data_IF_618502538877
#
_entry.id   IF_618502538877
#
_cell.length_a   1.000
_cell.length_b   1.000
_cell.length_c   1.000
_cell.angle_alpha   90.00
_cell.angle_beta   90.00
_cell.angle_gamma   90.00
#
_symmetry.space_group_name_H-M   'P 1'
#
loop_
_entity.id
_entity.type
_entity.pdbx_description
1 polymer ?
#
# COMPACT_ATOMS: atom_id res chain seq x y z
N UNK A 1 -7.80 13.35 -27.03
CA UNK A 1 -7.15 12.71 -26.50
C UNK A 1 -7.64 11.92 -25.53
N UNK A 2 -7.53 10.62 -24.64
CA UNK A 2 -7.42 9.39 -24.07
C UNK A 2 -8.68 9.79 -23.21
N UNK A 3 -9.70 9.65 -23.12
CA UNK A 3 -10.76 9.59 -21.88
C UNK A 3 -10.08 8.91 -20.70
N UNK A 4 -9.77 7.87 -20.73
CA UNK A 4 -9.27 7.40 -19.38
C UNK A 4 -7.94 8.06 -18.99
N UNK A 5 -7.02 8.69 -19.86
CA UNK A 5 -6.21 9.46 -19.82
C UNK A 5 -6.16 10.93 -18.74
N UNK A 6 -7.37 11.53 -20.09
CA UNK A 6 -7.77 13.19 -19.33
C UNK A 6 -8.68 12.21 -17.94
N UNK A 7 -9.27 11.61 -17.09
CA UNK A 7 -9.79 11.56 -16.24
C UNK A 7 -9.27 10.84 -14.86
N UNK A 8 -7.86 10.29 -15.49
CA UNK A 8 -6.77 9.35 -14.51
C UNK A 8 -6.15 10.83 -14.16
N UNK A 9 -5.73 11.83 -14.83
CA UNK A 9 -5.24 13.07 -14.81
C UNK A 9 -5.56 13.97 -13.76
N UNK A 10 -7.65 14.18 -13.59
CA UNK A 10 -8.49 14.68 -12.81
C UNK A 10 -8.26 13.92 -11.40
N UNK A 11 -8.30 12.58 -11.62
CA UNK A 11 -8.39 11.81 -10.32
C UNK A 11 -7.27 12.04 -9.09
N UNK A 12 -6.15 12.32 -10.18
CA UNK A 12 -5.08 12.29 -9.46
C UNK A 12 -4.47 13.44 -8.68
N UNK A 13 -5.07 14.62 -9.94
CA UNK A 13 -5.29 16.05 -8.76
C UNK A 13 -5.84 16.19 -8.11
N UNK A 14 -7.17 15.56 -7.97
CA UNK A 14 -8.29 15.72 -6.64
C UNK A 14 -7.63 14.96 -5.63
N UNK A 15 -6.98 13.69 -5.80
CA UNK A 15 -6.65 13.00 -4.42
C UNK A 15 -5.58 13.59 -3.83
N UNK A 16 -4.10 14.52 -4.91
CA UNK A 16 -3.57 15.28 -4.05
C UNK A 16 -4.19 16.34 -3.45
N UNK A 17 -4.72 17.23 -3.57
CA UNK A 17 -5.41 18.30 -2.73
C UNK A 17 -6.45 17.68 -1.97
N UNK A 18 -7.21 16.58 -2.11
CA UNK A 18 -8.11 16.20 -0.86
C UNK A 18 -7.27 15.51 0.31
N UNK A 19 -6.19 14.45 -0.05
CA UNK A 19 -5.74 13.84 0.77
C UNK A 19 -4.87 14.92 1.45
N UNK A 20 -3.99 15.63 1.45
CA UNK A 20 -2.42 16.15 1.40
C UNK A 20 -2.62 15.78 2.93
N UNK A 21 -3.65 16.15 4.04
CA UNK A 21 -3.24 15.95 5.58
C UNK A 21 -3.35 14.57 5.65
N UNK A 22 -4.05 13.49 5.43
CA UNK A 22 -3.80 12.00 5.42
C UNK A 22 -2.66 11.24 4.72
N UNK A 23 -1.78 12.20 3.60
CA UNK A 23 -0.86 12.21 2.91
C UNK A 23 0.32 12.05 4.12
N UNK A 24 0.31 13.45 4.64
CA UNK A 24 1.60 14.14 5.35
C UNK A 24 1.39 13.63 6.93
N UNK A 25 0.25 12.75 7.20
CA UNK A 25 -0.12 12.20 8.61
C UNK A 25 0.78 10.83 8.26
N UNK A 26 0.75 10.31 7.46
CA UNK A 26 1.09 8.60 6.71
C UNK A 26 2.84 9.03 6.56
N UNK A 27 3.36 10.21 5.77
CA UNK A 27 4.39 10.68 5.77
C UNK A 27 5.50 10.82 6.91
N UNK A 28 4.73 11.26 8.14
CA UNK A 28 5.04 11.53 9.22
C UNK A 28 5.38 10.37 10.36
N UNK A 29 4.39 9.42 10.03
CA UNK A 29 4.18 8.40 10.59
C UNK A 29 5.65 7.21 10.17
N UNK A 30 6.25 7.37 8.57
CA UNK A 30 6.82 6.48 7.78
C UNK A 30 8.47 7.09 8.41
N UNK A 31 8.45 8.40 8.59
CA UNK A 31 9.71 9.21 9.37
C UNK A 31 9.89 8.68 10.30
N UNK A 32 8.79 8.66 11.23
CA UNK A 32 9.19 8.40 12.66
C UNK A 32 9.69 6.67 12.74
N UNK A 33 9.13 5.84 12.13
CA UNK A 33 9.84 4.33 11.69
C UNK A 33 10.64 4.67 11.35
N UNK A 34 11.63 5.41 10.36
CA UNK A 34 12.64 4.99 10.01
C UNK A 34 13.46 5.27 11.29
N UNK A 35 13.36 6.62 11.76
CA UNK A 35 14.19 6.92 12.83
C UNK A 35 14.70 6.18 13.65
N UNK A 36 13.45 5.29 14.54
CA UNK A 36 13.25 4.38 15.04
C UNK A 36 13.62 3.22 14.66
N UNK A 37 14.27 2.72 13.64
CA UNK A 37 14.83 1.84 13.21
C UNK A 37 13.73 0.40 12.73
N UNK A 38 12.81 0.78 12.74
CA UNK A 38 11.40 0.43 12.09
C UNK A 38 11.54 0.04 10.59
N UNK A 39 10.42 -1.12 10.54
CA UNK A 39 10.13 -1.24 9.18
C UNK A 39 8.67 -0.53 8.54
N UNK A 40 8.61 0.01 7.35
CA UNK A 40 7.63 0.20 6.18
C UNK A 40 6.93 -0.78 5.80
N UNK A 41 5.85 -2.03 6.18
CA UNK A 41 5.22 -2.68 5.54
C UNK A 41 4.38 -2.12 4.75
N UNK A 42 3.79 -2.84 3.53
CA UNK A 42 3.30 -2.68 2.17
C UNK A 42 2.73 -3.54 1.93
N UNK A 43 1.40 -3.71 1.26
CA UNK A 43 0.64 -4.92 0.54
C UNK A 43 -0.50 -4.56 0.41
N UNK A 44 -1.15 -5.23 -0.27
CA UNK A 44 -2.64 -5.93 -0.45
C UNK A 44 -3.18 -7.02 -0.96
N UNK A 45 -4.24 -7.42 -0.94
CA UNK A 45 -5.13 -8.26 -1.80
C UNK A 45 -5.47 -8.51 -3.36
N UNK A 46 -5.28 -9.58 -4.21
CA UNK A 46 -5.67 -9.04 -5.44
C UNK A 46 -4.73 -8.51 -6.12
N UNK A 47 -5.39 -7.34 -6.95
CA UNK A 47 -4.23 -6.13 -7.84
C UNK A 47 -3.68 -5.53 -6.57
N UNK A 48 -4.33 -5.45 -5.35
CA UNK A 48 -3.34 -4.03 -4.35
C UNK A 48 -2.33 -4.78 -3.99
N UNK A 49 -1.67 -6.16 -4.26
CA UNK A 49 -0.70 -6.94 -4.35
C UNK A 49 0.99 -5.90 -5.03
N UNK A 50 0.30 -4.87 -5.66
CA UNK A 50 1.40 -3.99 -6.71
C UNK A 50 1.62 -3.14 -5.60
N UNK A 51 0.91 -3.04 -4.42
CA UNK A 51 1.53 -2.11 -3.57
C UNK A 51 2.98 -2.41 -3.09
N UNK A 52 2.80 -3.60 -2.68
CA UNK A 52 3.96 -4.63 -2.18
C UNK A 52 5.11 -4.89 -3.14
N UNK A 53 4.96 -5.16 -4.73
CA UNK A 53 5.97 -4.85 -5.69
C UNK A 53 6.63 -3.65 -6.25
N UNK A 54 5.35 -2.48 -5.63
CA UNK A 54 6.05 -1.05 -5.81
C UNK A 54 6.62 -0.28 -4.88
N UNK A 55 6.50 -0.65 -3.63
CA UNK A 55 7.34 -0.22 -2.59
C UNK A 55 8.84 -1.12 -2.16
N UNK A 56 8.86 -2.29 -2.60
CA UNK A 56 9.51 -3.45 -2.24
C UNK A 56 11.22 -3.16 -3.33
N UNK A 57 12.28 -3.45 -2.90
CA UNK A 57 13.46 -3.66 -3.59
C UNK A 57 13.61 -2.92 -4.98
N UNK A 58 13.42 -1.90 -5.31
CA UNK A 58 13.44 -1.21 -6.40
C UNK A 58 14.27 0.17 -6.79
N UNK A 59 14.91 0.51 -7.64
CA UNK A 59 15.97 1.59 -7.61
C UNK A 59 14.99 3.02 -7.59
N UNK A 60 15.17 3.88 -6.65
CA UNK A 60 14.59 4.96 -5.96
C UNK A 60 13.41 4.55 -4.92
N UNK A 61 13.72 3.47 -4.66
CA UNK A 61 12.53 3.24 -3.73
C UNK A 61 12.77 3.06 -2.28
N UNK A 62 12.39 3.11 -1.26
CA UNK A 62 12.72 2.57 0.63
C UNK A 62 13.33 1.85 0.70
N UNK A 63 14.18 1.58 1.01
CA UNK A 63 15.28 0.20 1.61
C UNK A 63 14.82 -0.38 3.01
N UNK A 64 13.97 1.07 3.92
CA UNK A 64 13.03 0.49 5.17
C UNK A 64 11.78 0.07 4.92
N UNK A 65 11.35 -0.48 3.30
CA UNK A 65 10.27 -1.15 2.95
C UNK A 65 10.47 -2.78 2.93
N UNK A 66 9.64 -3.17 3.44
CA UNK A 66 9.27 -4.38 3.51
C UNK A 66 7.97 -5.00 3.35
N UNK A 67 7.68 -6.35 2.20
CA UNK A 67 6.71 -6.21 1.70
C UNK A 67 5.51 -7.20 2.28
N UNK A 68 4.29 -7.20 2.04
CA UNK A 68 3.35 -8.24 2.96
C UNK A 68 2.66 -9.36 1.63
N UNK A 69 3.12 -9.84 1.46
CA UNK A 69 2.08 -10.86 0.51
C UNK A 69 2.09 -12.43 0.76
N UNK A 70 1.55 -13.04 0.20
CA UNK A 70 1.14 -14.65 0.54
C UNK A 70 0.69 -15.24 -1.21
N UNK A 71 1.40 -16.18 -1.45
CA UNK A 71 0.96 -17.01 -2.64
C UNK A 71 -0.24 -16.99 -3.30
N UNK A 72 -0.83 -17.19 -2.44
CA UNK A 72 -2.96 -17.51 -2.65
C UNK A 72 -3.25 -16.12 -2.18
N UNK A 73 -3.02 -14.75 -2.08
CA UNK A 73 -3.46 -13.72 -2.39
C UNK A 73 -2.84 -13.08 -3.84
N UNK A 74 -2.01 -13.34 -4.27
CA UNK A 74 -1.63 -12.90 -5.62
C UNK A 74 -2.29 -13.68 -7.11
N UNK A 75 -3.33 -13.03 -7.69
CA UNK A 75 -4.02 -13.59 -8.83
C UNK A 75 -2.92 -14.00 -9.64
N UNK A 76 -1.81 -13.78 -10.34
CA UNK A 76 -1.24 -14.35 -11.15
C UNK A 76 -0.74 -16.17 -10.97
N UNK A 77 -0.89 -16.14 -9.53
CA UNK A 77 -0.61 -17.41 -9.29
C UNK A 77 -1.81 -18.54 -9.65
N UNK A 78 -2.84 -18.25 -8.62
CA UNK A 78 -4.54 -18.70 -8.93
C UNK A 78 -5.69 -17.37 -8.59
N UNK A 79 -6.08 -17.07 -9.75
CA UNK A 79 -6.66 -16.11 -9.57
C UNK A 79 -8.18 -16.31 -9.00
N UNK A 80 -8.76 -17.55 -8.99
CA UNK A 80 -10.22 -17.95 -8.53
C UNK A 80 -9.50 -18.25 -7.23
N UNK A 81 -9.10 -18.84 -6.54
CA UNK A 81 -8.37 -19.31 -5.24
C UNK A 81 -7.78 -17.39 -4.33
N UNK A 82 -6.82 -16.89 -5.09
CA UNK A 82 -7.00 -15.80 -4.67
C UNK A 82 -7.92 -15.01 -4.32
N UNK A 83 -8.74 -15.13 -5.14
CA UNK A 83 -10.35 -14.30 -5.01
C UNK A 83 -11.08 -14.97 -3.78
N UNK A 84 -10.95 -16.28 -3.53
CA UNK A 84 -11.58 -17.20 -2.19
C UNK A 84 -10.76 -16.50 -0.89
N UNK A 85 -9.19 -16.62 -1.19
CA UNK A 85 -9.01 -16.55 -0.04
C UNK A 85 -8.73 -15.08 1.00
N UNK A 86 -8.50 -14.31 -0.38
CA UNK A 86 -8.77 -12.70 0.32
C UNK A 86 -9.86 -12.23 0.68
N UNK A 87 -11.09 -13.25 0.98
CA UNK A 87 -12.15 -13.56 1.80
C UNK A 87 -12.29 -13.61 3.16
N UNK A 88 -11.02 -14.48 3.43
CA UNK A 88 -10.65 -15.20 4.67
C UNK A 88 -9.79 -14.76 5.45
N UNK A 89 -10.28 -13.71 6.51
CA UNK A 89 -9.48 -13.01 7.45
C UNK A 89 -8.06 -13.90 8.36
N UNK A 90 -8.17 -15.07 8.01
CA UNK A 90 -7.20 -16.49 8.82
C UNK A 90 -5.78 -15.88 7.75
N UNK A 91 -6.02 -15.31 6.51
CA UNK A 91 -4.77 -15.47 5.20
C UNK A 91 -4.58 -14.13 5.37
N UNK A 92 -5.01 -12.94 6.32
CA UNK A 92 -4.91 -11.80 6.63
C UNK A 92 -3.60 -11.74 7.39
N UNK A 93 -4.02 -12.31 8.79
CA UNK A 93 -2.98 -12.52 9.86
C UNK A 93 -2.16 -13.25 9.45
N UNK A 94 -1.88 -14.50 9.00
CA UNK A 94 -1.17 -14.88 8.45
C UNK A 94 -0.38 -14.51 7.84
N UNK A 95 -0.21 -13.30 6.80
CA UNK A 95 0.43 -12.86 5.91
C UNK A 95 1.18 -11.07 6.73
N UNK A 96 0.80 -11.21 7.94
CA UNK A 96 1.12 -10.09 8.89
C UNK A 96 1.97 -10.92 10.08
N UNK A 97 1.58 -11.80 10.49
CA UNK A 97 2.66 -12.88 10.64
C UNK A 97 3.73 -12.89 9.94
N UNK A 98 3.66 -13.21 8.46
CA UNK A 98 5.23 -13.93 8.09
C UNK A 98 5.71 -12.57 7.51
N UNK A 99 4.97 -11.34 7.29
CA UNK A 99 6.05 -9.99 7.19
C UNK A 99 6.79 -9.44 8.54
N UNK A 100 6.28 -10.18 9.62
CA UNK A 100 7.18 -9.98 10.94
C UNK A 100 6.84 -8.51 11.47
N UNK A 101 5.40 -7.98 11.38
CA UNK A 101 5.04 -6.80 11.57
C UNK A 101 5.36 -6.62 13.33
N UNK A 102 5.64 -5.54 14.06
CA UNK A 102 6.10 -5.50 15.36
C UNK A 102 5.88 -3.45 15.42
N UNK A 103 5.93 -3.65 16.89
CA UNK A 103 5.35 -2.51 17.75
C UNK A 103 6.53 -1.74 16.86
N UNK A 104 5.88 -0.49 16.74
CA UNK A 104 6.79 1.03 16.29
C UNK A 104 6.87 0.81 14.67
N UNK A 105 6.20 -0.22 14.17
CA UNK A 105 6.45 -0.51 12.36
C UNK A 105 5.28 0.73 12.38
N UNK A 106 5.48 1.10 10.70
CA UNK A 106 4.12 1.64 9.90
C UNK A 106 3.62 0.48 8.69
N UNK A 107 2.69 0.27 8.47
CA UNK A 107 1.84 -0.91 7.83
C UNK A 107 0.80 -0.06 7.04
N UNK A 108 1.26 -0.10 5.42
CA UNK A 108 0.20 0.16 4.27
C UNK A 108 -0.62 -0.37 4.06
N UNK A 109 -2.15 -0.82 4.09
CA UNK A 109 -2.42 -1.99 3.19
C UNK A 109 -3.29 -0.91 2.43
N UNK A 110 -3.04 -1.69 1.15
CA UNK A 110 -4.44 -1.22 -0.20
C UNK A 110 -5.58 -2.40 -0.27
N UNK A 111 -6.54 -1.92 -0.53
CA UNK A 111 -8.36 -2.48 -0.44
C UNK A 111 -8.89 -1.44 -1.48
N UNK A 112 -9.06 -1.54 -2.93
CA UNK A 112 -10.39 -0.72 -3.37
C UNK A 112 -11.37 -0.89 -2.50
N UNK A 113 -12.00 -1.49 -2.30
CA UNK A 113 -13.18 -2.09 -1.50
C UNK A 113 -13.25 -1.55 -0.18
N UNK A 114 -12.34 -2.23 0.19
CA UNK A 114 -12.00 -2.37 2.13
C UNK A 114 -12.92 -2.93 2.38
N UNK A 115 -13.50 -4.31 1.90
CA UNK A 115 -14.93 -5.37 2.44
C UNK A 115 -14.02 -6.40 2.75
N UNK A 116 -13.08 -6.92 2.41
CA UNK A 116 -12.42 -8.13 2.38
C UNK A 116 -12.22 -8.62 3.59
N UNK A 117 -12.10 -10.08 3.81
CA UNK A 117 -11.67 -10.52 5.19
C UNK A 117 -10.43 -10.57 5.81
N UNK A 118 -9.23 -10.53 4.45
CA UNK A 118 -7.81 -10.46 4.77
C UNK A 118 -7.61 -8.83 4.84
N UNK A 119 -7.82 -8.09 3.95
CA UNK A 119 -7.15 -6.49 4.31
C UNK A 119 -7.66 -6.39 5.27
N UNK A 120 -8.92 -5.92 5.64
CA UNK A 120 -9.39 -6.04 7.24
C UNK A 120 -8.33 -6.48 8.55
N UNK A 121 -8.35 -7.47 8.24
CA UNK A 121 -7.68 -8.18 9.13
C UNK A 121 -6.14 -8.04 9.71
N UNK A 122 -5.64 -7.69 8.26
CA UNK A 122 -3.98 -6.99 8.23
C UNK A 122 -4.07 -5.91 8.88
N UNK A 123 -5.08 -5.15 8.38
CA UNK A 123 -5.38 -4.00 9.57
C UNK A 123 -5.70 -4.24 10.98
N UNK A 124 -5.99 -4.99 11.84
CA UNK A 124 -6.49 -5.56 13.09
C UNK A 124 -5.25 -5.87 13.47
N UNK A 125 -4.37 -7.23 12.81
CA UNK A 125 -3.23 -7.62 13.56
C UNK A 125 -2.56 -6.83 13.35
N UNK A 126 -1.80 -5.82 12.53
CA UNK A 126 -1.21 -4.82 12.44
C UNK A 126 -1.44 -3.93 13.77
N UNK A 127 -2.53 -3.13 13.83
CA UNK A 127 -2.67 -2.70 15.18
C UNK A 127 -2.67 -3.43 16.66
N UNK A 128 -2.77 -4.64 16.74
CA UNK A 128 -2.81 -5.21 17.64
C UNK A 128 -1.10 -5.37 18.19
N UNK A 129 -0.14 -5.75 17.08
CA UNK A 129 1.07 -5.47 17.12
C UNK A 129 1.41 -3.80 17.78
N UNK A 130 1.06 -3.32 17.65
CA UNK A 130 1.14 -1.61 17.54
C UNK A 130 1.92 -1.40 16.55
N UNK A 131 1.67 -1.51 15.97
CA UNK A 131 1.81 -1.00 14.58
C UNK A 131 1.14 0.28 13.94
N UNK A 132 1.24 1.44 13.28
CA UNK A 132 0.56 2.23 13.19
C UNK A 132 0.05 1.87 11.64
N UNK A 133 -1.07 1.73 10.96
CA UNK A 133 -1.81 1.32 10.00
C UNK A 133 -2.35 2.63 9.05
N UNK A 134 -1.87 2.51 8.05
CA UNK A 134 -2.24 2.96 6.74
C UNK A 134 -2.93 2.11 5.90
N UNK A 135 -4.05 2.84 5.54
CA UNK A 135 -5.35 2.47 4.54
C UNK A 135 -5.57 3.06 3.58
N UNK A 136 -5.40 2.63 2.24
CA UNK A 136 -5.15 2.58 1.10
C UNK A 136 -6.54 2.30 0.55
N UNK A 137 -7.74 3.00 0.08
CA UNK A 137 -9.07 2.61 -0.01
C UNK A 137 -10.04 3.55 -0.71
N UNK A 138 -10.43 3.35 -1.51
CA UNK A 138 -11.83 4.02 -1.84
C UNK A 138 -13.49 4.09 -0.82
N UNK A 139 -13.47 5.72 -0.22
CA UNK A 139 -15.03 5.78 0.43
C UNK A 139 -15.84 5.50 -0.84
N UNK A 140 -16.02 5.73 -2.28
CA UNK A 140 -17.04 5.67 -2.78
C UNK A 140 -17.46 4.04 -3.14
N UNK A 141 -16.70 3.07 -3.12
CA UNK A 141 -16.54 2.02 -3.24
C UNK A 141 -17.23 1.19 -1.76
N UNK A 142 -16.67 1.77 -0.76
CA UNK A 142 -17.15 1.14 0.80
C UNK A 142 -18.43 1.59 0.78
N UNK A 143 -18.92 2.63 0.74
CA UNK A 143 -20.36 3.25 0.94
C UNK A 143 -21.46 2.22 0.65
N UNK A 144 -21.44 1.69 -0.84
CA UNK A 144 -22.09 1.04 -0.94
C UNK A 144 -22.25 -0.60 -1.23
N UNK A 145 -21.46 -1.42 -0.39
CA UNK A 145 -20.83 -2.64 -0.05
C UNK A 145 -20.99 -2.92 1.78
N UNK A 146 -21.81 -4.05 2.09
CA UNK A 146 -20.92 -4.34 3.15
C UNK A 146 -19.52 -5.07 3.28
N UNK A 147 -19.30 -4.85 4.55
CA UNK A 147 -18.18 -5.35 5.03
C UNK A 147 -18.31 -6.86 4.88
N UNK A 148 -17.45 -8.06 4.15
CA UNK A 148 -17.29 -9.72 4.66
C UNK A 148 -16.62 -9.60 5.63
N UNK A 149 -15.81 -8.78 6.66
CA UNK A 149 -15.11 -9.66 7.86
C UNK A 149 -15.95 -9.51 9.12
N UNK A 150 -16.04 -10.64 9.81
CA UNK A 150 -16.67 -11.75 11.39
C UNK A 150 -17.23 -9.69 12.22
N UNK A 151 -16.08 -8.95 12.03
CA UNK A 151 -16.30 -7.61 12.77
C UNK A 151 -17.27 -6.54 12.47
N UNK A 152 -17.94 -7.05 11.24
CA UNK A 152 -18.06 -5.99 10.42
C UNK A 152 -17.15 -4.71 9.88
N UNK A 153 -16.49 -4.44 10.32
CA UNK A 153 -15.73 -3.26 10.14
C UNK A 153 -15.32 -3.50 8.80
N UNK A 154 -15.19 -2.29 8.06
CA UNK A 154 -14.22 -1.78 6.48
C UNK A 154 -12.93 -1.14 7.06
N UNK A 155 -12.00 -1.69 6.34
CA UNK A 155 -10.60 -1.23 6.62
C UNK A 155 -10.28 -0.07 6.66
N UNK A 156 -11.10 1.00 6.58
CA UNK A 156 -10.53 2.29 6.85
C UNK A 156 -11.21 2.20 8.29
N UNK A 157 -11.80 1.53 9.20
CA UNK A 157 -12.72 1.16 10.28
C UNK A 157 -11.71 0.77 11.06
N UNK A 158 -10.41 0.01 10.44
CA UNK A 158 -9.12 -0.49 11.56
C UNK A 158 -7.67 -0.17 11.58
N UNK A 159 -7.95 1.05 10.66
CA UNK A 159 -6.51 2.03 10.18
C UNK A 159 -6.64 3.15 10.60
N UNK A 160 -5.39 3.58 11.72
CA UNK A 160 -5.54 5.12 12.04
C UNK A 160 -5.09 6.37 11.00
N UNK A 161 -4.85 6.02 9.93
CA UNK A 161 -5.06 6.63 9.18
C UNK A 161 -5.76 6.51 7.62
N UNK A 162 -6.27 7.30 7.27
CA UNK A 162 -7.16 6.98 6.12
C UNK A 162 -6.73 7.58 5.09
N UNK A 163 -6.33 6.94 3.50
CA UNK A 163 -6.38 8.34 2.49
C UNK A 163 -7.24 7.41 1.49
N UNK A 164 -8.07 7.79 1.04
CA UNK A 164 -9.17 7.93 0.08
C UNK A 164 -8.91 8.47 -1.26
N UNK A 165 -8.51 7.23 -2.20
CA UNK A 165 -8.19 6.97 -3.70
C UNK A 165 -9.48 7.97 -4.46
N UNK A 166 -10.52 7.50 -4.05
CA UNK A 166 -11.56 8.66 -4.70
C UNK A 166 -12.11 7.82 -5.40
N UNK A 167 -11.46 5.93 -6.08
CA UNK A 167 -11.49 5.73 -7.15
C UNK A 167 -13.16 5.06 -7.18
N UNK A 168 -13.82 5.18 -8.94
CA UNK A 168 -15.21 4.59 -9.05
C UNK A 168 -15.76 3.29 -7.86
N UNK A 169 -16.71 3.02 -7.82
CA UNK A 169 -17.40 2.03 -7.48
C UNK A 169 -17.12 0.89 -8.52
N UNK A 170 -16.79 -0.57 -8.41
CA UNK A 170 -16.18 -1.17 -9.56
C UNK A 170 -15.12 -0.78 -9.79
N UNK A 171 -14.24 -0.04 -9.47
CA UNK A 171 -13.04 0.64 -10.21
C UNK A 171 -12.72 0.43 -11.86
N UNK A 172 -14.09 0.74 -12.56
CA UNK A 172 -13.94 1.09 -13.41
C UNK A 172 -14.01 2.60 -13.88
N UNK A 173 -13.28 3.35 -15.16
CA UNK A 173 -13.55 4.74 -15.25
C UNK A 173 -14.59 5.24 -16.55
N UNK A 174 -14.90 3.81 -17.37
CA UNK A 174 -15.15 4.30 -18.26
C UNK A 174 -16.36 3.34 -18.52
N UNK A 175 -17.32 3.51 -19.24
CA UNK A 175 -18.75 3.28 -19.07
C UNK A 175 -18.94 3.14 -20.80
N UNK A 176 -19.41 2.07 -21.07
CA UNK A 176 -19.73 1.41 -22.27
C UNK A 176 -21.37 1.24 -23.05
N UNK A 177 -22.24 1.65 -22.15
CA UNK A 177 -23.62 1.91 -22.48
C UNK A 177 -24.55 0.71 -21.83
N UNK A 178 -25.60 1.31 -21.43
CA UNK A 178 -25.96 0.15 -20.62
C UNK A 178 -26.51 -1.24 -21.53
N UNK A 179 -26.05 -2.00 -20.14
CA UNK A 179 -26.10 -3.78 -20.15
C UNK A 179 -24.85 -3.97 -20.13
N UNK A 180 -23.88 -3.07 -20.11
CA UNK A 180 -22.23 -3.80 -20.71
C UNK A 180 -21.15 -3.36 -19.48
N UNK A 181 -20.68 -4.07 -19.02
CA UNK A 181 -19.60 -3.95 -18.30
C UNK A 181 -18.59 -3.18 -18.77
N UNK A 182 -18.76 -1.69 -17.25
CA UNK A 182 -17.84 -1.08 -17.61
C UNK A 182 -16.04 -1.34 -17.11
N UNK A 183 -15.39 -0.37 -17.86
CA UNK A 183 -13.49 -1.04 -18.52
C UNK A 183 -12.82 0.21 -18.27
N UNK A 184 -11.68 -0.02 -18.23
CA UNK A 184 -10.25 0.69 -17.86
C UNK A 184 -9.99 0.43 -15.86
N UNK A 185 -9.65 -0.29 -15.31
CA UNK A 185 -9.01 0.52 -13.59
C UNK A 185 -8.43 1.17 -13.46
N UNK A 186 -7.98 2.00 -12.32
CA UNK A 186 -7.85 3.14 -11.77
C UNK A 186 -6.99 2.80 -10.62
N UNK A 187 -7.53 2.04 -9.62
CA UNK A 187 -7.82 1.85 -8.44
C UNK A 187 -5.36 1.44 -8.19
N UNK A 188 -4.99 0.81 -9.10
CA UNK A 188 -3.79 0.26 -9.10
C UNK A 188 -2.82 2.05 -9.59
N UNK A 189 -3.12 2.84 -10.31
CA UNK A 189 -2.42 4.11 -10.35
C UNK A 189 -2.55 4.97 -9.44
N UNK A 190 -3.72 4.87 -8.90
CA UNK A 190 -4.09 5.98 -7.75
C UNK A 190 -3.20 5.69 -6.44
N UNK A 191 -3.10 4.20 -5.93
CA UNK A 191 -2.71 3.43 -5.14
C UNK A 191 -1.15 3.81 -4.71
N UNK A 192 -0.28 3.59 -6.37
CA UNK A 192 0.81 3.84 -6.63
C UNK A 192 1.56 5.37 -6.52
N UNK A 193 0.19 6.33 -6.86
CA UNK A 193 0.33 7.68 -6.93
C UNK A 193 0.88 8.06 -5.13
N UNK A 194 -0.50 7.39 -4.61
CA UNK A 194 -0.52 7.67 -2.68
C UNK A 194 1.13 7.64 -2.39
N UNK A 195 1.83 5.98 -3.02
CA UNK A 195 2.78 5.44 -2.41
C UNK A 195 3.76 6.23 -2.81
N UNK A 196 3.96 6.98 -3.94
CA UNK A 196 5.18 7.98 -4.46
C UNK A 196 5.27 9.27 -4.26
N UNK A 197 3.84 9.65 -3.78
CA UNK A 197 4.02 10.77 -2.65
C UNK A 197 4.24 10.92 -1.25
N UNK A 198 4.19 9.70 -0.92
CA UNK A 198 4.74 9.32 1.05
C UNK A 198 6.16 9.39 0.44
N UNK A 199 6.65 8.50 -0.33
CA UNK A 199 7.81 8.30 -0.75
C UNK A 199 8.86 9.47 -0.75
N UNK A 200 7.90 10.61 -1.50
CA UNK A 200 8.87 12.10 -1.68
C UNK A 200 8.52 12.83 -0.08
N UNK A 201 7.59 12.90 0.19
CA UNK A 201 7.66 13.38 1.85
C UNK A 201 8.72 12.85 2.70
N UNK A 202 9.04 11.31 2.90
CA UNK A 202 9.44 11.10 3.45
C UNK A 202 10.75 11.62 3.67
N UNK A 203 11.24 11.19 2.03
CA UNK A 203 12.83 11.86 1.50
C UNK A 203 13.29 13.06 1.70
N UNK A 204 12.06 14.37 1.69
CA UNK A 204 12.03 15.17 1.65
C UNK A 204 12.27 16.08 3.41
N UNK A 205 11.64 15.06 4.15
CA UNK A 205 11.89 15.83 5.00
C UNK A 205 13.09 15.34 6.10
N UNK A 206 13.72 14.01 5.96
CA UNK A 206 14.81 13.52 5.99
C UNK A 206 16.12 14.33 5.09
N UNK A 207 16.09 14.60 4.06
CA UNK A 207 16.66 15.56 3.90
C UNK A 207 17.37 16.87 4.46
N UNK A 208 15.81 17.29 4.62
CA UNK A 208 15.77 18.64 5.54
C UNK A 208 16.16 18.49 6.94
N UNK A 209 16.27 17.80 7.34
CA UNK A 209 16.92 17.38 8.67
C UNK A 209 18.50 17.13 8.88
N UNK A 210 18.99 16.88 7.65
CA UNK A 210 20.45 16.80 7.30
C UNK A 210 20.60 15.22 7.15
N UNK A 211 19.31 14.30 7.50
CA UNK A 211 19.13 12.56 7.48
C UNK A 211 19.69 12.04 6.06
N UNK A 212 20.61 10.66 6.04
CA UNK A 212 20.32 10.20 4.58
C UNK A 212 19.11 9.42 5.07
N UNK A 213 18.35 9.67 3.84
CA UNK A 213 17.29 8.80 3.50
C UNK A 213 17.54 7.51 2.83
N UNK A 214 16.93 6.09 3.18
CA UNK A 214 17.56 5.30 3.01
C UNK A 214 17.09 4.48 1.67
N UNK A 215 17.39 4.99 0.51
CA UNK A 215 17.18 4.85 -0.73
C UNK A 215 17.85 3.70 -1.20
N UNK A 216 17.48 2.86 -2.34
CA UNK A 216 17.80 2.37 -3.16
C UNK A 216 18.25 2.54 -4.48
N UNK A 217 19.97 2.51 -4.77
CA UNK A 217 20.09 2.92 -5.80
C UNK A 217 19.66 2.13 -7.19
N UNK A 218 20.08 2.60 -8.64
CA UNK A 218 19.78 1.29 -9.35
C UNK A 218 21.52 0.73 -9.76
N UNK A 219 21.65 -1.40 -9.55
CA UNK A 219 22.57 -1.58 -9.77
C UNK A 219 22.94 -1.60 -11.24
N UNK A 220 22.21 -1.15 -11.94
CA UNK A 220 22.57 -0.84 -13.55
C UNK A 220 23.68 0.40 -13.77
N UNK A 221 23.66 1.40 -12.56
CA UNK A 221 24.53 2.68 -12.39
C UNK A 221 25.61 2.55 -11.65
N UNK A 222 26.61 3.03 -11.95
CA UNK A 222 27.90 3.30 -11.55
C UNK A 222 27.60 3.66 -10.00
N UNK A 223 28.23 2.63 -8.90
CA UNK A 223 28.08 2.56 -8.07
C UNK A 223 27.23 2.33 -6.66
N UNK A 224 26.03 2.14 -7.90
CA UNK A 224 24.78 1.41 -7.15
C UNK A 224 25.03 0.24 -6.13
N UNK A 225 25.78 -0.88 -6.83
CA UNK A 225 25.62 -2.05 -6.07
C UNK A 225 26.40 -2.01 -4.80
N UNK A 226 27.42 -0.89 -4.65
CA UNK A 226 28.58 -0.36 -3.88
C UNK A 226 27.40 0.21 -2.72
N UNK A 227 26.85 0.87 -3.26
CA UNK A 227 25.85 1.86 -2.45
C UNK A 227 24.94 0.94 -1.59
N UNK A 228 24.36 -0.26 -2.35
CA UNK A 228 22.82 -1.01 -1.93
C UNK A 228 23.85 -2.05 -0.84
N UNK A 229 24.78 -2.45 -0.79
CA UNK A 229 25.41 -3.50 0.28
C UNK A 229 25.30 -2.62 1.64
N UNK A 230 25.39 -1.39 1.68
CA UNK A 230 25.25 -0.88 2.89
C UNK A 230 23.96 -0.81 3.33
N UNK A 231 22.70 -0.75 2.34
CA UNK A 231 21.13 -0.80 2.85
C UNK A 231 21.16 -2.41 3.14
N UNK A 232 21.48 -2.78 2.10
CA UNK A 232 21.57 -4.53 2.74
C UNK A 232 21.51 -5.24 3.98
N UNK A 233 23.02 -4.65 4.39
CA UNK A 233 23.33 -4.92 6.01
C UNK A 233 23.01 -4.14 7.30
N UNK A 234 22.02 -3.17 6.70
CA UNK A 234 20.78 -2.42 7.36
C UNK A 234 19.77 -3.11 7.55
N UNK A 235 18.96 -3.43 6.50
CA UNK A 235 17.60 -3.94 6.52
C UNK A 235 17.78 -5.52 6.51
N UNK A 236 18.11 -6.27 5.76
CA UNK A 236 18.33 -7.83 5.54
C UNK A 236 18.03 -8.70 7.16
N UNK A 237 18.67 -7.79 7.98
CA UNK A 237 17.97 -8.80 9.39
C UNK A 237 16.86 -8.90 10.08
N UNK A 238 16.11 -7.97 8.91
CA UNK A 238 14.46 -8.12 9.47
C UNK A 238 14.06 -7.94 8.45
N UNK A 239 13.78 -7.55 7.74
CA UNK A 239 13.43 -7.76 5.69
C UNK A 239 13.23 -8.94 5.85
N UNK A 240 12.70 -9.98 5.58
CA UNK A 240 12.52 -11.32 5.43
C UNK A 240 12.76 -11.78 3.98
N UNK A 241 12.28 -10.54 3.05
CA UNK A 241 12.24 -11.36 1.78
C UNK A 241 13.69 -10.42 1.37
N UNK A 242 14.23 -10.05 1.61
CA UNK A 242 15.44 -9.24 0.88
C UNK A 242 17.07 -10.55 1.56
#
# INVERSE_FOLDING_TARGET
>A
MSRWLDRSQELLAELAVREAASIAAAVASAVATIRSGGLIHAGGTGHSTLLALESFYRAGGLAAASPIWGIDLFPPFAARASTQEERDPVQGRAAIERAGVRDGDTVFIASQSGINGAPVEMALASAERGATVVAISSRLHAAKVKSRHTSGKHLFDAASIVIDTGAPYGDALLERGEGKAAYAPVSSLLTIAVWSLVLEGVVEILDAAGETAPIWKSSNAPGGDEWNEGMLAAYAPRVRAL
#
